data_IF_398782801618
#
_entry.id   IF_398782801618
#
_cell.length_a   1.000
_cell.length_b   1.000
_cell.length_c   1.000
_cell.angle_alpha   90.00
_cell.angle_beta   90.00
_cell.angle_gamma   90.00
#
_symmetry.space_group_name_H-M   'P 1'
#
loop_
_entity.id
_entity.type
_entity.pdbx_description
1 polymer ?
#
# COMPACT_ATOMS: atom_id res chain seq x y z
N UNK A 1 -86.82 -140.98 65.53
CA UNK A 1 -85.78 -139.91 66.11
C UNK A 1 -84.28 -139.68 65.63
N UNK A 2 -84.15 -140.54 64.04
CA UNK A 2 -83.07 -140.26 63.04
C UNK A 2 -83.18 -139.29 62.08
N UNK A 3 -84.42 -138.71 62.07
CA UNK A 3 -84.55 -137.73 60.94
C UNK A 3 -83.77 -136.39 61.05
N UNK A 4 -84.25 -135.89 62.07
CA UNK A 4 -83.78 -135.02 63.01
C UNK A 4 -81.96 -133.81 62.73
N UNK A 5 -81.40 -135.21 62.85
CA UNK A 5 -80.07 -135.29 63.33
C UNK A 5 -79.59 -134.78 61.78
N UNK A 6 -79.87 -134.97 60.35
CA UNK A 6 -78.98 -134.95 59.23
C UNK A 6 -79.47 -133.68 58.66
N UNK A 7 -80.79 -132.91 58.91
CA UNK A 7 -81.02 -131.86 58.01
C UNK A 7 -80.45 -130.99 59.01
N UNK A 8 -80.20 -130.88 60.21
CA UNK A 8 -79.03 -129.79 60.61
C UNK A 8 -78.12 -129.51 60.43
N UNK A 9 -77.20 -130.86 59.94
CA UNK A 9 -75.60 -131.10 59.28
C UNK A 9 -75.95 -130.21 57.62
N UNK A 10 -76.71 -130.07 56.84
CA UNK A 10 -76.89 -129.63 55.89
C UNK A 10 -76.93 -127.69 55.94
N UNK A 11 -77.72 -127.39 56.67
CA UNK A 11 -77.27 -126.34 56.71
C UNK A 11 -76.53 -125.24 57.95
N UNK A 12 -75.69 -126.80 58.26
CA UNK A 12 -74.06 -126.09 58.90
C UNK A 12 -73.34 -125.59 57.25
N UNK A 13 -72.90 -126.51 56.30
CA UNK A 13 -72.48 -126.87 55.58
C UNK A 13 -72.59 -125.74 54.70
N UNK A 14 -73.71 -125.06 54.44
CA UNK A 14 -74.33 -123.99 53.29
C UNK A 14 -73.98 -122.51 53.91
N UNK A 15 -73.98 -122.92 55.43
CA UNK A 15 -73.27 -121.57 56.30
C UNK A 15 -72.22 -121.26 56.40
N UNK A 16 -71.26 -122.59 56.74
CA UNK A 16 -69.44 -122.41 56.46
C UNK A 16 -69.31 -122.16 55.30
N UNK A 17 -69.96 -122.30 53.85
CA UNK A 17 -69.61 -122.20 52.78
C UNK A 17 -69.77 -120.58 52.01
N UNK A 18 -70.94 -120.18 52.40
CA UNK A 18 -71.20 -118.59 52.18
C UNK A 18 -70.27 -117.95 53.25
N UNK A 19 -69.82 -118.37 54.57
CA UNK A 19 -68.34 -117.58 55.42
C UNK A 19 -67.29 -117.42 54.55
N UNK A 20 -66.68 -118.76 54.04
CA UNK A 20 -65.74 -119.12 53.35
C UNK A 20 -65.69 -117.60 52.14
N UNK A 21 -66.66 -118.09 51.19
CA UNK A 21 -66.83 -116.64 50.32
C UNK A 21 -66.26 -115.24 50.50
N UNK A 22 -67.12 -114.79 51.45
CA UNK A 22 -67.18 -113.84 52.69
C UNK A 22 -65.62 -113.11 53.06
N UNK A 23 -65.24 -114.41 53.15
CA UNK A 23 -64.00 -114.86 53.84
C UNK A 23 -62.32 -114.02 52.05
N UNK A 24 -62.81 -114.53 51.54
CA UNK A 24 -62.22 -114.21 50.11
C UNK A 24 -62.50 -113.31 49.88
N UNK A 25 -63.87 -112.95 49.76
CA UNK A 25 -63.99 -111.33 49.22
C UNK A 25 -63.10 -110.18 50.34
N UNK A 26 -63.29 -111.03 51.60
CA UNK A 26 -62.91 -109.56 52.50
C UNK A 26 -61.07 -109.83 52.41
N UNK A 27 -60.46 -110.45 51.60
CA UNK A 27 -59.20 -110.60 52.07
C UNK A 27 -58.90 -110.30 50.36
N UNK A 28 -59.36 -110.21 49.11
CA UNK A 28 -59.42 -109.61 48.49
C UNK A 28 -59.59 -107.73 48.00
N UNK A 29 -60.78 -107.48 48.78
CA UNK A 29 -60.83 -106.28 49.35
C UNK A 29 -59.19 -105.63 49.97
N UNK A 30 -59.29 -106.22 50.74
CA UNK A 30 -57.87 -105.78 51.91
C UNK A 30 -56.76 -106.16 50.95
N UNK A 31 -56.51 -106.79 49.79
CA UNK A 31 -55.08 -106.82 48.72
C UNK A 31 -55.06 -105.57 48.02
N UNK A 32 -56.44 -105.23 47.36
CA UNK A 32 -57.02 -103.71 46.73
C UNK A 32 -56.81 -102.75 47.10
N UNK A 33 -56.63 -102.91 48.61
CA UNK A 33 -56.49 -101.43 49.37
C UNK A 33 -55.26 -101.48 49.56
N UNK A 34 -54.46 -102.39 50.24
CA UNK A 34 -52.77 -102.57 50.26
C UNK A 34 -52.31 -102.08 48.71
N UNK A 35 -52.75 -102.28 47.68
CA UNK A 35 -52.15 -102.11 46.15
C UNK A 35 -52.58 -100.58 46.09
N UNK A 36 -53.88 -99.84 46.31
CA UNK A 36 -54.09 -98.75 46.31
C UNK A 36 -53.36 -97.61 47.39
N UNK A 37 -53.18 -98.35 48.40
CA UNK A 37 -52.13 -97.63 49.57
C UNK A 37 -51.00 -97.55 48.88
N UNK A 38 -50.07 -98.69 48.21
CA UNK A 38 -48.93 -98.79 47.98
C UNK A 38 -48.46 -97.75 46.76
N UNK A 39 -49.77 -97.78 45.72
CA UNK A 39 -49.71 -96.67 44.45
C UNK A 39 -49.69 -95.28 44.89
N UNK A 40 -50.45 -95.41 45.76
CA UNK A 40 -50.86 -93.45 46.40
C UNK A 40 -49.32 -92.92 47.27
N UNK A 41 -48.68 -94.19 48.28
CA UNK A 41 -47.60 -93.82 48.58
C UNK A 41 -46.15 -93.28 47.54
N UNK A 42 -46.49 -94.34 45.88
CA UNK A 42 -45.72 -94.30 45.41
C UNK A 42 -45.86 -93.02 44.30
N UNK A 43 -47.30 -92.51 44.14
CA UNK A 43 -47.44 -91.39 43.53
C UNK A 43 -46.89 -89.92 44.68
N UNK A 44 -47.23 -89.78 46.07
CA UNK A 44 -47.07 -89.15 46.85
C UNK A 44 -45.16 -88.75 46.57
N UNK A 45 -44.50 -89.66 47.10
CA UNK A 45 -43.08 -90.06 46.99
C UNK A 45 -42.91 -89.27 45.17
N UNK A 46 -43.83 -89.77 43.81
CA UNK A 46 -43.01 -89.28 43.04
C UNK A 46 -43.21 -87.47 43.14
N UNK A 47 -44.37 -87.21 43.39
CA UNK A 47 -44.72 -85.57 43.59
C UNK A 47 -43.97 -85.09 44.56
N UNK A 48 -43.37 -85.23 45.58
CA UNK A 48 -42.55 -84.75 46.88
C UNK A 48 -40.93 -84.69 45.96
N UNK A 49 -40.25 -85.67 45.31
CA UNK A 49 -39.60 -85.53 44.46
C UNK A 49 -39.15 -83.90 43.18
N UNK A 50 -40.59 -84.08 42.75
CA UNK A 50 -40.93 -83.43 41.99
C UNK A 50 -40.84 -82.05 42.53
N UNK A 51 -41.40 -81.87 42.97
CA UNK A 51 -41.65 -80.28 43.94
C UNK A 51 -40.31 -79.87 44.61
N UNK A 52 -39.63 -80.77 45.32
CA UNK A 52 -38.27 -80.77 45.49
C UNK A 52 -37.04 -80.67 44.18
N UNK A 53 -37.52 -80.66 43.39
CA UNK A 53 -36.47 -80.48 41.77
C UNK A 53 -36.77 -79.37 41.69
N UNK A 54 -38.13 -79.03 41.59
CA UNK A 54 -38.42 -77.25 41.34
C UNK A 54 -38.65 -76.96 41.88
N UNK A 55 -38.02 -76.67 43.46
CA UNK A 55 -37.95 -76.07 44.27
C UNK A 55 -35.66 -75.20 44.38
N UNK A 56 -35.53 -76.57 44.06
CA UNK A 56 -34.32 -76.69 43.83
C UNK A 56 -33.98 -76.14 42.20
N UNK A 57 -34.73 -76.12 41.09
CA UNK A 57 -34.53 -75.40 39.79
C UNK A 57 -34.94 -73.64 40.41
N UNK A 58 -35.60 -73.59 41.00
CA UNK A 58 -36.06 -71.99 41.06
C UNK A 58 -34.70 -71.49 42.62
N UNK A 59 -34.33 -71.90 43.42
CA UNK A 59 -33.65 -71.41 43.97
C UNK A 59 -32.37 -71.36 43.38
N UNK A 60 -31.73 -72.56 42.07
CA UNK A 60 -30.45 -72.25 41.33
C UNK A 60 -30.52 -71.22 40.46
N UNK A 61 -32.12 -70.79 39.51
CA UNK A 61 -32.09 -69.87 38.81
C UNK A 61 -32.33 -68.58 39.86
N UNK A 62 -33.04 -68.12 41.08
CA UNK A 62 -32.81 -67.27 41.35
C UNK A 62 -31.16 -66.72 41.99
N UNK A 63 -30.60 -68.08 42.40
CA UNK A 63 -28.63 -67.71 42.71
C UNK A 63 -28.17 -67.26 41.21
N UNK A 64 -28.44 -67.71 39.97
CA UNK A 64 -28.00 -67.14 38.79
C UNK A 64 -28.72 -65.80 38.37
N UNK A 65 -29.68 -65.57 38.31
CA UNK A 65 -30.14 -64.05 38.53
C UNK A 65 -29.38 -63.20 39.38
N UNK A 66 -29.24 -63.36 40.85
CA UNK A 66 -28.45 -62.75 41.42
C UNK A 66 -27.20 -62.08 41.02
N UNK A 67 -25.93 -63.55 40.81
CA UNK A 67 -25.14 -63.52 40.49
C UNK A 67 -25.04 -62.38 38.92
N UNK A 68 -25.79 -62.71 37.91
CA UNK A 68 -26.00 -61.79 37.01
C UNK A 68 -26.15 -60.00 37.35
N UNK A 69 -27.30 -59.35 38.47
CA UNK A 69 -27.25 -58.38 38.88
C UNK A 69 -26.14 -58.18 39.44
N UNK A 70 -25.70 -59.01 40.28
CA UNK A 70 -24.17 -58.69 40.73
C UNK A 70 -23.07 -57.93 39.62
N UNK A 71 -23.05 -59.21 38.41
CA UNK A 71 -22.26 -58.79 37.53
C UNK A 71 -22.15 -57.17 36.78
N UNK A 72 -24.10 -57.18 36.41
CA UNK A 72 -24.06 -56.19 35.94
C UNK A 72 -23.64 -54.62 36.55
N UNK A 73 -24.15 -55.11 38.11
CA UNK A 73 -24.01 -54.10 38.88
C UNK A 73 -22.48 -53.26 38.73
N UNK A 74 -21.66 -54.41 38.57
CA UNK A 74 -19.86 -53.92 39.03
C UNK A 74 -19.42 -53.43 37.41
N UNK A 75 -19.99 -54.28 36.47
CA UNK A 75 -19.74 -53.60 35.06
C UNK A 75 -20.49 -51.36 34.85
N UNK A 76 -21.74 -51.53 35.26
CA UNK A 76 -22.31 -50.74 35.75
C UNK A 76 -20.94 -49.24 36.27
N UNK A 77 -20.56 -49.98 37.81
CA UNK A 77 -19.66 -48.97 38.25
C UNK A 77 -18.31 -49.21 37.15
N UNK A 78 -17.60 -49.90 37.27
CA UNK A 78 -16.90 -50.05 36.10
C UNK A 78 -16.97 -48.96 34.93
N UNK A 79 -18.22 -48.64 34.10
CA UNK A 79 -18.49 -47.54 33.24
C UNK A 79 -18.68 -46.28 34.02
N UNK A 80 -19.03 -46.58 35.12
CA UNK A 80 -19.61 -44.69 35.18
C UNK A 80 -18.26 -44.49 35.90
N UNK A 81 -16.96 -45.57 36.27
CA UNK A 81 -15.61 -44.91 36.95
C UNK A 81 -14.65 -44.65 36.15
N UNK A 82 -14.72 -45.51 34.86
CA UNK A 82 -14.13 -44.86 33.62
C UNK A 82 -14.91 -43.46 32.53
N UNK A 83 -16.13 -42.98 32.96
CA UNK A 83 -16.58 -41.63 32.61
C UNK A 83 -15.71 -40.68 33.55
N UNK A 84 -16.06 -40.96 34.70
CA UNK A 84 -15.07 -40.14 35.56
C UNK A 84 -14.40 -39.88 35.69
N UNK A 85 -13.25 -40.68 34.94
CA UNK A 85 -11.65 -40.85 34.38
C UNK A 85 -11.52 -39.80 33.21
N UNK A 86 -12.38 -40.45 31.77
CA UNK A 86 -12.15 -39.51 31.17
C UNK A 86 -12.76 -38.09 31.30
N UNK A 87 -13.93 -37.54 32.32
CA UNK A 87 -14.16 -36.38 32.75
C UNK A 87 -13.32 -35.47 33.17
N UNK A 88 -12.02 -36.27 34.12
CA UNK A 88 -10.99 -35.95 34.86
C UNK A 88 -9.84 -35.24 33.57
N UNK A 89 -9.78 -36.33 32.71
CA UNK A 89 -8.74 -36.17 31.65
C UNK A 89 -9.07 -35.41 30.81
N UNK A 90 -10.25 -35.00 30.68
CA UNK A 90 -10.92 -33.73 29.62
C UNK A 90 -10.78 -32.51 30.34
N UNK A 91 -10.77 -32.25 31.58
CA UNK A 91 -10.57 -30.84 32.39
C UNK A 91 -9.60 -30.78 32.54
N UNK A 92 -8.62 -31.77 32.46
CA UNK A 92 -7.40 -31.48 32.50
C UNK A 92 -6.59 -30.59 31.30
N UNK A 93 -7.09 -31.27 29.89
CA UNK A 93 -6.90 -30.33 29.14
C UNK A 93 -7.49 -29.51 28.81
N UNK A 94 -8.61 -29.14 28.89
CA UNK A 94 -8.96 -27.69 29.31
C UNK A 94 -8.43 -26.59 29.29
N UNK A 95 -8.02 -27.26 31.01
CA UNK A 95 -7.23 -26.26 31.74
C UNK A 95 -5.55 -26.02 31.08
N UNK A 96 -5.26 -26.99 30.24
CA UNK A 96 -3.78 -26.90 29.55
C UNK A 96 -4.16 -26.22 28.79
N UNK A 97 -4.89 -26.02 27.59
CA UNK A 97 -5.51 -25.03 26.87
C UNK A 97 -5.60 -23.85 27.05
N UNK A 98 -6.29 -23.50 27.95
CA UNK A 98 -6.55 -22.15 28.91
C UNK A 98 -5.38 -21.74 29.43
N UNK A 99 -4.53 -22.53 29.79
CA UNK A 99 -3.18 -22.12 30.46
C UNK A 99 -2.27 -21.43 29.24
N UNK A 100 -1.66 -22.55 28.19
CA UNK A 100 -1.18 -21.66 26.56
C UNK A 100 -1.66 -21.08 26.22
N UNK A 101 -3.28 -20.67 26.64
CA UNK A 101 -3.95 -19.22 25.30
C UNK A 101 -3.69 -18.03 26.60
N UNK A 102 -3.98 -17.94 27.64
CA UNK A 102 -3.11 -16.95 28.82
C UNK A 102 -1.52 -16.89 28.38
N UNK A 103 -1.00 -17.48 27.97
CA UNK A 103 0.69 -17.21 27.63
C UNK A 103 0.81 -16.78 26.63
N UNK A 104 -0.08 -17.62 25.31
CA UNK A 104 -0.32 -16.50 24.34
C UNK A 104 -0.65 -15.39 24.30
N UNK A 105 -1.71 -14.79 25.04
CA UNK A 105 -1.91 -13.44 25.16
C UNK A 105 -1.55 -12.86 25.82
N UNK A 106 -0.66 -13.22 26.73
CA UNK A 106 0.50 -12.13 27.32
C UNK A 106 1.52 -11.82 26.47
N UNK A 107 2.15 -12.90 25.37
CA UNK A 107 3.34 -12.64 24.67
C UNK A 107 2.62 -12.16 23.45
N UNK A 108 1.53 -11.85 22.94
CA UNK A 108 1.15 -10.83 22.65
C UNK A 108 0.79 -9.52 22.97
N UNK A 109 0.17 -9.44 23.91
CA UNK A 109 0.45 -7.82 24.72
C UNK A 109 1.38 -7.33 25.26
N UNK A 110 2.83 -8.06 25.20
CA UNK A 110 4.17 -7.71 24.82
C UNK A 110 4.78 -7.09 23.71
N UNK A 111 4.37 -8.26 22.78
CA UNK A 111 4.43 -7.37 21.27
C UNK A 111 3.90 -6.81 20.82
N UNK A 112 2.85 -6.27 21.10
CA UNK A 112 1.83 -5.11 20.94
C UNK A 112 2.59 -3.68 21.29
N UNK A 113 2.87 -3.66 22.78
CA UNK A 113 3.18 -3.11 23.58
C UNK A 113 4.73 -2.89 22.56
N UNK A 114 5.86 -3.73 22.83
CA UNK A 114 6.67 -3.29 21.57
C UNK A 114 6.65 -2.21 20.49
N UNK A 115 5.28 -3.01 19.75
CA UNK A 115 5.26 -2.05 18.60
C UNK A 115 4.73 -1.27 18.60
N UNK A 116 3.69 -0.36 19.55
CA UNK A 116 3.53 0.78 19.88
C UNK A 116 4.91 1.36 20.23
N UNK A 117 5.91 1.18 21.03
CA UNK A 117 7.14 1.85 21.37
C UNK A 117 7.99 1.77 20.24
N UNK A 118 7.39 1.24 19.25
CA UNK A 118 8.28 1.46 18.18
C UNK A 118 7.98 2.29 16.83
N UNK A 119 6.43 1.98 16.76
CA UNK A 119 5.94 3.25 15.83
C UNK A 119 5.95 4.80 16.66
N UNK A 120 5.92 5.09 18.24
CA UNK A 120 6.40 6.28 18.69
C UNK A 120 7.91 6.88 18.34
N UNK A 121 9.27 5.71 18.53
CA UNK A 121 10.64 5.99 17.71
C UNK A 121 10.55 6.17 16.57
N UNK A 122 10.13 5.46 15.71
CA UNK A 122 9.65 5.92 14.02
C UNK A 122 9.07 7.53 13.81
N UNK A 123 8.00 7.87 14.63
CA UNK A 123 7.37 8.79 14.25
C UNK A 123 8.13 10.15 15.11
N UNK A 124 8.54 10.04 15.87
CA UNK A 124 10.22 10.86 16.68
C UNK A 124 11.20 11.54 15.98
N UNK A 125 12.02 10.21 15.24
CA UNK A 125 12.86 10.06 13.99
C UNK A 125 12.09 10.82 12.74
N UNK A 126 11.42 10.49 12.51
CA UNK A 126 10.98 11.17 11.79
C UNK A 126 10.66 12.47 11.55
N UNK A 127 10.12 12.91 12.81
CA UNK A 127 9.96 14.60 13.13
C UNK A 127 11.42 15.16 13.15
N UNK A 128 12.49 14.57 14.07
CA UNK A 128 13.80 14.93 14.19
C UNK A 128 14.09 14.83 12.68
N UNK A 129 14.43 14.10 11.71
CA UNK A 129 14.43 14.29 10.66
C UNK A 129 13.75 15.41 9.84
N UNK A 130 12.79 15.38 9.80
CA UNK A 130 12.15 17.00 9.30
C UNK A 130 12.67 18.31 9.66
N UNK A 131 13.08 17.98 10.89
CA UNK A 131 13.65 19.40 11.59
C UNK A 131 15.15 19.38 11.22
N UNK A 132 15.57 18.44 10.76
CA UNK A 132 17.25 18.76 11.27
C UNK A 132 17.35 18.71 9.18
N UNK A 133 16.06 18.60 8.55
CA UNK A 133 16.24 18.89 7.07
C UNK A 133 15.83 20.37 7.37
N UNK A 134 15.17 21.08 7.87
CA UNK A 134 14.78 22.46 7.69
C UNK A 134 16.37 23.07 8.43
N UNK A 135 16.33 24.29 7.26
CA UNK A 135 17.10 25.37 7.94
C UNK A 135 16.82 26.49 8.42
N UNK A 136 17.24 26.73 9.87
CA UNK A 136 15.98 27.59 10.55
C UNK A 136 16.37 29.07 10.45
N UNK A 137 17.40 29.54 9.35
CA UNK A 137 16.92 30.74 9.17
C UNK A 137 15.30 31.22 8.90
N UNK A 138 14.91 32.53 8.82
CA UNK A 138 14.02 33.20 8.85
C UNK A 138 14.30 33.71 7.32
N UNK A 139 13.15 33.60 6.47
CA UNK A 139 13.41 34.47 5.24
C UNK A 139 13.21 35.28 4.80
N UNK A 140 14.10 36.61 4.23
CA UNK A 140 14.35 37.56 4.10
C UNK A 140 13.61 38.41 3.02
N UNK A 141 13.37 39.33 3.26
CA UNK A 141 11.85 40.16 2.35
C UNK A 141 12.86 41.65 2.40
N UNK A 142 13.15 41.75 1.12
CA UNK A 142 14.03 43.61 1.34
C UNK A 142 13.20 44.26 0.05
N UNK A 143 13.09 45.40 0.28
CA UNK A 143 12.31 46.04 -0.57
C UNK A 143 13.76 46.57 -1.39
N UNK A 144 14.95 46.29 -1.44
CA UNK A 144 15.98 46.95 -1.85
C UNK A 144 17.19 45.85 -2.03
N UNK A 145 16.79 44.87 -2.98
CA UNK A 145 17.54 43.06 -2.63
C UNK A 145 18.81 43.28 -3.30
N UNK A 146 18.94 43.95 -3.73
CA UNK A 146 20.29 44.55 -4.17
C UNK A 146 21.67 45.43 -3.71
N UNK A 147 22.73 45.32 -2.98
CA UNK A 147 23.50 45.66 -1.91
C UNK A 147 24.99 44.98 -2.30
N UNK A 148 25.76 46.06 -2.93
CA UNK A 148 26.95 45.74 -3.38
C UNK A 148 27.86 44.61 -3.66
N UNK A 149 27.22 44.57 -4.46
CA UNK A 149 27.12 43.47 -5.67
C UNK A 149 26.36 41.70 -5.19
N UNK A 150 25.64 42.23 -4.23
CA UNK A 150 25.33 40.91 -3.78
C UNK A 150 23.33 40.95 -3.80
N UNK A 151 22.81 40.41 -4.34
CA UNK A 151 21.47 39.85 -4.63
C UNK A 151 20.50 39.08 -3.49
N UNK A 152 19.90 39.30 -2.91
CA UNK A 152 19.21 38.57 -1.83
C UNK A 152 17.39 38.52 -2.22
N UNK A 153 17.18 37.22 -2.73
CA UNK A 153 16.43 36.41 -3.37
C UNK A 153 15.16 35.79 -2.07
N UNK A 154 14.28 36.23 -1.95
CA UNK A 154 13.17 36.05 -1.40
C UNK A 154 12.43 34.65 -1.94
N UNK A 155 11.82 33.81 -1.16
CA UNK A 155 10.85 32.70 -1.57
C UNK A 155 9.78 33.56 -2.02
N UNK A 156 9.59 34.60 -3.06
CA UNK A 156 8.88 35.56 -3.99
C UNK A 156 9.28 35.27 -4.84
N UNK A 157 10.23 33.68 -5.38
CA UNK A 157 11.05 33.80 -6.76
C UNK A 157 10.04 32.79 -7.77
N UNK A 158 10.09 33.00 -8.94
CA UNK A 158 9.07 32.46 -9.69
C UNK A 158 10.39 31.65 -10.96
N UNK A 159 10.83 30.50 -10.90
CA UNK A 159 11.41 29.78 -12.12
C UNK A 159 10.82 29.94 -13.34
N UNK A 160 11.12 30.22 -14.30
CA UNK A 160 10.83 30.57 -15.71
C UNK A 160 12.10 29.70 -16.23
N UNK A 161 12.35 28.50 -16.38
CA UNK A 161 13.53 27.56 -17.03
C UNK A 161 12.39 26.74 -18.08
N UNK A 162 13.73 26.38 -19.35
CA UNK A 162 12.93 25.74 -20.36
C UNK A 162 12.27 26.83 -21.09
N UNK A 163 11.36 25.87 -22.40
CA UNK A 163 10.89 26.76 -23.31
C UNK A 163 9.55 27.50 -23.03
N UNK A 164 9.23 28.21 -23.52
CA UNK A 164 8.08 29.68 -23.06
C UNK A 164 6.40 28.82 -23.79
N UNK A 165 5.71 28.54 -23.40
CA UNK A 165 4.00 27.75 -23.81
C UNK A 165 3.34 28.30 -22.88
N UNK A 166 2.13 28.04 -23.14
CA UNK A 166 0.98 28.43 -22.26
C UNK A 166 1.06 27.71 -20.87
N UNK A 167 1.34 26.68 -20.35
CA UNK A 167 1.86 26.06 -19.13
C UNK A 167 2.67 27.13 -18.25
N UNK A 168 3.94 27.15 -19.09
CA UNK A 168 4.57 28.22 -18.25
C UNK A 168 3.93 29.33 -17.59
N UNK A 169 3.79 29.77 -19.17
CA UNK A 169 3.11 31.85 -19.16
C UNK A 169 2.14 31.38 -17.90
N UNK A 170 0.88 30.85 -18.01
CA UNK A 170 -0.13 30.47 -16.81
C UNK A 170 0.72 30.04 -15.23
N UNK A 171 1.34 29.08 -15.04
CA UNK A 171 2.05 28.88 -14.02
C UNK A 171 2.94 30.39 -13.68
N UNK A 172 3.73 31.56 -14.23
CA UNK A 172 4.35 32.29 -14.14
C UNK A 172 3.26 33.78 -13.96
N UNK A 173 2.17 33.73 -14.18
CA UNK A 173 1.19 34.62 -14.08
C UNK A 173 0.50 34.28 -13.15
N UNK A 174 0.25 32.81 -12.50
CA UNK A 174 -0.51 33.06 -11.57
C UNK A 174 0.11 33.13 -10.13
N UNK A 175 1.72 32.57 -10.11
CA UNK A 175 2.53 32.72 -9.04
C UNK A 175 2.17 34.75 -8.95
N UNK A 176 2.68 35.22 -9.71
CA UNK A 176 2.74 36.86 -9.59
C UNK A 176 1.19 37.25 -9.32
N UNK A 177 0.28 36.78 -9.79
CA UNK A 177 -1.04 36.75 -9.00
C UNK A 177 -1.18 36.53 -7.76
N UNK A 178 -0.58 35.19 -7.05
CA UNK A 178 -0.62 34.91 -5.55
C UNK A 178 -0.31 35.95 -4.85
N UNK A 179 1.31 36.03 -5.25
CA UNK A 179 2.20 37.09 -4.18
C UNK A 179 1.62 38.54 -4.15
N UNK A 180 0.72 38.86 -5.71
CA UNK A 180 0.41 40.37 -5.26
C UNK A 180 -0.95 40.31 -4.10
N UNK A 181 -1.33 38.67 -3.78
CA UNK A 181 -2.78 38.87 -3.44
C UNK A 181 -2.20 38.92 -1.39
N UNK A 182 -0.99 37.91 -1.55
CA UNK A 182 -0.41 38.02 -0.44
C UNK A 182 0.56 39.26 0.50
N UNK A 183 0.91 39.97 -0.30
CA UNK A 183 1.55 41.68 -0.41
C UNK A 183 2.25 42.16 -1.34
N UNK A 184 2.42 43.33 -1.52
CA UNK A 184 2.68 44.38 -2.39
C UNK A 184 3.68 45.23 -2.29
N UNK A 185 4.65 44.67 -0.97
CA UNK A 185 5.58 45.72 -0.87
C UNK A 185 6.95 45.13 -0.83
N UNK A 186 7.30 44.19 -1.06
CA UNK A 186 8.33 43.44 -1.47
C UNK A 186 7.96 42.95 -2.88
N UNK A 187 9.20 42.90 -3.96
CA UNK A 187 9.25 42.42 -4.73
C UNK A 187 9.39 41.28 -5.26
N UNK A 188 8.75 40.96 -6.91
CA UNK A 188 8.41 39.56 -6.63
C UNK A 188 9.54 39.01 -8.38
N UNK A 189 10.43 38.16 -7.95
CA UNK A 189 11.36 37.54 -8.73
C UNK A 189 11.54 36.50 -9.73
N UNK A 190 11.28 36.93 -10.97
CA UNK A 190 11.19 35.74 -12.17
C UNK A 190 12.98 35.52 -12.27
N UNK A 191 13.33 34.09 -11.54
CA UNK A 191 14.36 33.63 -11.88
C UNK A 191 14.97 32.65 -12.94
N UNK A 192 15.52 33.11 -13.86
CA UNK A 192 15.66 32.10 -14.99
C UNK A 192 17.12 31.39 -15.34
N UNK A 193 17.70 30.49 -14.91
CA UNK A 193 18.93 29.80 -15.25
C UNK A 193 18.88 29.34 -16.33
N UNK A 194 18.12 28.59 -17.29
CA UNK A 194 17.99 28.64 -18.96
C UNK A 194 16.70 28.31 -19.15
N UNK A 195 16.62 29.29 -20.12
CA UNK A 195 15.31 29.51 -21.08
C UNK A 195 15.90 30.14 -22.56
N UNK A 196 15.52 29.22 -23.65
CA UNK A 196 15.97 29.30 -25.02
C UNK A 196 14.23 30.62 -25.58
N UNK A 197 13.74 31.03 -24.49
CA UNK A 197 12.66 32.07 -24.98
C UNK A 197 11.47 30.66 -25.90
N UNK A 198 10.59 30.92 -26.04
CA UNK A 198 9.23 30.13 -27.03
C UNK A 198 8.23 31.09 -27.26
N UNK A 199 6.44 31.11 -27.34
CA UNK A 199 5.85 31.86 -27.70
C UNK A 199 5.78 33.17 -27.28
N UNK A 200 5.79 33.80 -28.42
CA UNK A 200 5.75 35.49 -28.35
C UNK A 200 4.18 35.81 -27.63
N UNK A 201 3.26 34.79 -28.29
CA UNK A 201 1.54 35.36 -27.34
C UNK A 201 2.34 34.92 -26.09
N UNK A 202 2.56 33.79 -25.69
CA UNK A 202 2.86 33.96 -23.93
C UNK A 202 4.04 34.87 -23.18
N UNK A 203 5.00 35.22 -24.32
CA UNK A 203 5.70 35.90 -23.74
C UNK A 203 4.87 37.24 -23.14
N UNK A 204 4.37 37.50 -24.62
CA UNK A 204 3.61 39.08 -24.00
C UNK A 204 2.29 38.56 -22.65
N UNK A 205 1.94 37.54 -22.84
CA UNK A 205 0.86 37.32 -21.28
C UNK A 205 2.06 37.34 -20.01
N UNK A 206 3.46 37.38 -20.23
CA UNK A 206 3.74 37.30 -18.74
C UNK A 206 4.50 38.95 -18.94
N UNK A 207 4.96 39.25 -19.70
CA UNK A 207 5.01 40.71 -20.03
C UNK A 207 4.36 41.71 -19.38
N UNK A 208 2.64 41.63 -20.27
CA UNK A 208 1.55 42.47 -19.71
C UNK A 208 1.05 42.00 -17.71
N UNK A 209 1.47 40.29 -17.47
CA UNK A 209 1.16 40.09 -15.98
C UNK A 209 2.42 41.07 -15.30
N UNK A 210 3.52 41.67 -15.73
CA UNK A 210 4.89 42.19 -14.58
C UNK A 210 4.39 43.07 -15.03
N UNK A 211 3.99 43.78 -16.03
CA UNK A 211 3.49 45.48 -16.08
C UNK A 211 2.23 45.63 -14.99
N UNK A 212 1.21 44.74 -14.77
CA UNK A 212 -0.18 45.48 -14.28
C UNK A 212 0.43 44.60 -12.88
N UNK A 213 1.55 44.16 -12.67
CA UNK A 213 1.66 43.41 -10.86
C UNK A 213 1.55 44.79 -9.98
N UNK A 214 1.10 44.84 -8.85
CA UNK A 214 1.27 45.69 -7.88
C UNK A 214 2.81 45.63 -6.86
N UNK A 215 3.48 44.51 -6.77
CA UNK A 215 4.64 44.23 -6.28
C UNK A 215 5.38 44.68 -7.37
N UNK A 216 6.84 45.22 -7.28
CA UNK A 216 7.62 44.75 -8.49
C UNK A 216 8.38 43.79 -8.57
N UNK A 217 7.90 43.73 -10.41
CA UNK A 217 8.80 41.90 -10.55
C UNK A 217 10.06 42.38 -11.46
N UNK A 218 11.36 41.99 -10.58
CA UNK A 218 12.28 41.71 -10.89
C UNK A 218 12.73 40.24 -11.93
N UNK A 219 13.67 40.72 -12.63
CA UNK A 219 14.02 39.35 -13.34
C UNK A 219 15.61 38.92 -12.98
N UNK A 220 15.70 37.63 -13.13
CA UNK A 220 17.36 37.25 -12.37
C UNK A 220 17.64 36.49 -13.37
N UNK A 221 18.93 36.80 -14.14
CA UNK A 221 19.36 35.81 -15.44
C UNK A 221 20.45 35.35 -14.44
N UNK A 222 20.46 33.63 -14.39
CA UNK A 222 21.57 33.00 -14.10
C UNK A 222 22.50 32.38 -15.08
N UNK A 223 22.50 31.83 -16.14
CA UNK A 223 23.16 30.99 -17.31
C UNK A 223 22.76 31.65 -18.61
N UNK A 224 21.50 31.65 -18.92
CA UNK A 224 21.01 31.92 -20.22
C UNK A 224 19.52 32.28 -20.35
N UNK A 225 19.19 33.50 -21.23
CA UNK A 225 17.94 34.03 -21.58
C UNK A 225 18.22 34.38 -23.09
N UNK A 226 17.43 33.31 -23.59
CA UNK A 226 17.23 34.14 -25.56
C UNK A 226 16.08 34.44 -25.67
N UNK A 227 15.52 34.53 -26.85
CA UNK A 227 14.50 35.33 -27.51
C UNK A 227 13.28 36.15 -26.88
N UNK A 228 12.27 35.19 -26.15
CA UNK A 228 11.53 35.96 -25.68
C UNK A 228 11.57 36.08 -24.40
N UNK A 229 12.51 35.02 -23.15
CA UNK A 229 13.34 35.33 -22.50
C UNK A 229 14.44 36.54 -22.30
N UNK A 230 15.11 37.08 -23.58
CA UNK A 230 15.77 38.05 -23.35
C UNK A 230 15.07 39.20 -23.36
N UNK A 231 13.47 39.23 -24.27
CA UNK A 231 12.60 40.61 -24.16
C UNK A 231 12.09 40.43 -22.74
N UNK A 232 12.03 39.24 -22.46
CA UNK A 232 11.46 39.66 -20.96
C UNK A 232 12.02 40.28 -19.59
N UNK A 233 13.32 39.84 -19.50
CA UNK A 233 14.79 40.37 -18.71
C UNK A 233 14.82 41.59 -19.61
N UNK A 234 15.02 41.98 -20.78
CA UNK A 234 14.79 43.62 -20.83
C UNK A 234 14.16 44.39 -20.91
N UNK A 235 12.61 43.74 -21.01
CA UNK A 235 12.03 44.86 -20.45
C UNK A 235 11.48 45.10 -18.61
N UNK A 236 11.89 44.13 -18.04
CA UNK A 236 12.04 44.15 -16.89
C UNK A 236 12.08 45.84 -16.30
N UNK A 237 11.55 45.89 -15.28
CA UNK A 237 11.61 47.21 -14.03
C UNK A 237 13.25 47.45 -13.82
N UNK A 238 13.60 45.86 -13.53
CA UNK A 238 14.91 45.37 -12.95
C UNK A 238 15.05 44.39 -13.07
N UNK A 239 16.54 44.11 -14.18
CA UNK A 239 16.91 42.84 -14.51
C UNK A 239 18.57 42.98 -13.51
N UNK A 240 18.72 41.53 -13.35
CA UNK A 240 20.20 41.15 -12.24
C UNK A 240 20.74 40.11 -13.71
N UNK A 241 21.79 40.30 -13.55
CA UNK A 241 22.48 38.95 -14.39
C UNK A 241 23.64 38.39 -13.87
N UNK A 242 24.19 37.07 -13.25
CA UNK A 242 25.57 36.63 -13.46
C UNK A 242 26.53 37.33 -14.53
N UNK A 243 27.95 37.42 -14.07
CA UNK A 243 28.72 38.12 -15.39
C UNK A 243 29.09 37.53 -16.14
N UNK A 244 28.77 36.00 -16.62
CA UNK A 244 28.77 35.24 -17.29
C UNK A 244 27.37 34.40 -18.02
N UNK A 245 26.31 35.04 -17.43
CA UNK A 245 24.95 34.62 -18.03
C UNK A 245 25.14 35.12 -19.48
N UNK A 246 24.57 34.57 -20.41
CA UNK A 246 24.29 35.21 -22.00
C UNK A 246 23.20 35.38 -21.96
N UNK A 247 22.84 36.66 -22.84
CA UNK A 247 21.55 37.18 -23.06
C UNK A 247 21.49 37.34 -24.50
N UNK A 248 20.59 36.87 -25.30
CA UNK A 248 20.26 36.52 -26.83
C UNK A 248 19.47 36.86 -27.62
N UNK A 249 19.26 38.05 -27.80
CA UNK A 249 18.12 38.44 -28.65
C UNK A 249 17.93 38.39 -30.33
N UNK A 250 16.90 37.87 -31.23
CA UNK A 250 16.79 37.20 -32.53
C UNK A 250 16.06 37.49 -33.07
N UNK A 251 15.87 38.05 -34.63
CA UNK A 251 14.13 38.09 -35.16
C UNK A 251 12.99 37.29 -34.40
N UNK A 252 11.81 37.43 -34.24
CA UNK A 252 10.54 36.93 -34.43
C UNK A 252 10.49 36.19 -35.41
N UNK A 253 10.45 34.48 -35.15
CA UNK A 253 10.38 33.44 -36.17
C UNK A 253 9.11 32.68 -35.99
N UNK A 254 8.36 32.53 -37.40
CA UNK A 254 7.26 32.16 -37.33
C UNK A 254 7.09 30.46 -38.42
N UNK A 255 6.58 30.13 -38.35
CA UNK A 255 6.00 28.82 -39.51
C UNK A 255 4.80 29.63 -39.99
N UNK A 256 5.13 29.87 -41.45
CA UNK A 256 3.54 29.58 -42.29
C UNK A 256 3.11 28.99 -43.63
N UNK A 257 2.46 27.84 -43.29
CA UNK A 257 1.66 27.18 -44.77
C UNK A 257 0.45 27.63 -45.46
N UNK A 258 0.41 27.73 -46.62
CA UNK A 258 -0.67 28.39 -47.37
C UNK A 258 -0.11 28.81 -48.69
N UNK A 259 -1.19 29.21 -49.70
CA UNK A 259 -1.07 29.53 -50.18
C UNK A 259 -0.23 31.48 -50.46
N UNK A 260 -0.31 31.88 -51.58
CA UNK A 260 0.23 33.33 -51.48
C UNK A 260 0.06 34.70 -50.13
N UNK A 261 -1.24 34.74 -50.46
CA UNK A 261 -1.91 35.56 -49.18
C UNK A 261 -1.91 35.17 -48.44
N UNK A 262 -1.96 34.13 -47.93
CA UNK A 262 -1.83 33.41 -46.73
C UNK A 262 -0.92 33.82 -45.87
N UNK A 263 0.44 33.65 -46.72
CA UNK A 263 1.77 33.39 -46.20
C UNK A 263 2.06 35.53 -46.23
N UNK A 264 1.42 36.31 -46.98
CA UNK A 264 1.52 37.69 -46.91
C UNK A 264 0.35 37.98 -44.97
N UNK A 265 -0.23 37.55 -45.15
CA UNK A 265 -1.12 37.90 -43.53
C UNK A 265 -0.20 37.14 -42.30
N UNK A 266 0.45 36.43 -42.73
CA UNK A 266 1.30 35.78 -41.56
C UNK A 266 2.38 36.78 -41.32
N UNK A 267 2.95 36.94 -42.37
CA UNK A 267 4.02 38.24 -42.30
C UNK A 267 3.84 39.11 -41.83
N UNK A 268 2.70 40.04 -42.26
CA UNK A 268 2.04 41.06 -41.42
C UNK A 268 2.08 40.84 -39.81
N UNK A 269 1.42 39.78 -39.29
CA UNK A 269 1.47 39.27 -38.25
C UNK A 269 2.78 39.34 -37.54
N UNK A 270 3.83 38.56 -37.93
CA UNK A 270 4.96 38.86 -37.79
C UNK A 270 5.89 40.04 -37.55
N UNK A 271 5.16 41.13 -38.26
CA UNK A 271 5.91 42.69 -37.99
C UNK A 271 5.28 42.95 -36.75
N UNK A 272 3.40 43.04 -36.89
CA UNK A 272 3.05 43.55 -36.01
C UNK A 272 3.45 43.27 -34.38
N UNK A 273 4.24 41.53 -34.26
CA UNK A 273 4.40 41.37 -33.50
C UNK A 273 6.05 41.45 -33.10
N UNK A 274 6.79 42.11 -33.76
CA UNK A 274 8.11 42.60 -33.81
C UNK A 274 7.57 43.79 -33.57
N UNK A 275 7.08 45.24 -33.78
CA UNK A 275 6.94 46.40 -33.51
C UNK A 275 6.31 46.26 -32.16
N UNK A 276 5.61 45.37 -31.87
CA UNK A 276 5.38 45.46 -30.19
C UNK A 276 5.75 44.52 -28.81
N UNK A 277 7.17 43.80 -29.60
CA UNK A 277 7.85 43.00 -28.45
C UNK A 277 9.44 43.50 -29.15
N UNK A 278 9.58 44.06 -29.96
CA UNK A 278 11.14 43.89 -30.46
C UNK A 278 10.93 45.41 -29.93
N UNK A 279 10.64 46.52 -30.83
CA UNK A 279 10.66 47.90 -30.71
C UNK A 279 10.62 48.96 -28.95
N UNK A 280 10.47 47.87 -28.45
CA UNK A 280 10.57 48.11 -26.80
C UNK A 280 11.53 48.15 -26.43
N UNK A 281 12.83 47.15 -26.72
CA UNK A 281 14.01 46.61 -26.86
C UNK A 281 14.84 47.45 -27.45
N UNK A 282 14.50 47.65 -28.92
CA UNK A 282 15.33 49.05 -29.64
C UNK A 282 15.29 50.14 -28.47
N UNK A 283 14.03 50.80 -28.32
CA UNK A 283 14.01 51.78 -27.58
C UNK A 283 14.56 51.80 -26.53
N UNK A 284 15.35 51.36 -25.61
CA UNK A 284 15.74 51.02 -24.00
C UNK A 284 17.09 51.35 -24.93
N UNK A 285 17.37 50.83 -26.27
CA UNK A 285 18.96 51.31 -26.21
C UNK A 285 19.06 52.32 -27.26
N UNK A 286 18.09 53.29 -27.39
CA UNK A 286 17.74 54.69 -27.95
C UNK A 286 18.31 54.20 -29.81
N UNK A 287 18.18 53.27 -30.37
CA UNK A 287 18.27 52.55 -31.53
C UNK A 287 16.71 52.13 -32.50
N UNK A 288 16.76 52.29 -33.68
CA UNK A 288 15.51 51.99 -34.29
C UNK A 288 15.13 50.64 -34.48
N UNK A 289 14.00 49.89 -34.85
CA UNK A 289 13.80 48.59 -35.07
C UNK A 289 14.94 47.96 -36.15
N UNK A 290 15.34 49.02 -37.17
CA UNK A 290 15.54 48.53 -38.52
C UNK A 290 17.52 48.26 -38.42
N UNK A 291 17.58 49.46 -37.44
CA UNK A 291 19.11 49.45 -36.67
C UNK A 291 19.42 48.13 -35.58
N UNK A 292 18.42 47.85 -35.32
CA UNK A 292 18.50 46.76 -33.81
C UNK A 292 18.81 45.33 -34.77
N UNK A 293 17.54 45.14 -35.48
CA UNK A 293 17.55 44.01 -36.45
C UNK A 293 19.14 43.92 -37.48
N UNK A 294 19.56 45.09 -38.17
CA UNK A 294 20.86 44.75 -39.12
C UNK A 294 21.61 44.51 -37.68
N UNK A 295 21.91 45.12 -36.20
CA UNK A 295 22.93 44.31 -35.66
C UNK A 295 22.53 43.22 -35.51
N UNK A 296 21.43 42.62 -35.02
CA UNK A 296 21.60 41.21 -35.09
C UNK A 296 22.22 40.06 -36.22
N UNK A 297 22.33 40.51 -37.36
CA UNK A 297 22.57 40.12 -38.14
C UNK A 297 24.40 40.33 -38.51
N UNK A 298 24.79 41.38 -37.84
CA UNK A 298 26.35 42.02 -38.08
C UNK A 298 27.11 40.87 -38.08
N UNK A 299 27.13 39.80 -37.46
CA UNK A 299 28.12 38.91 -37.12
C UNK A 299 27.97 37.30 -37.26
N UNK A 300 26.21 37.24 -37.94
CA UNK A 300 26.07 35.78 -38.34
C UNK A 300 24.26 35.92 -39.23
N UNK A 301 24.33 35.03 -40.50
CA UNK A 301 23.34 34.72 -40.78
C UNK A 301 22.03 34.40 -40.20
N UNK A 302 21.81 33.81 -39.30
CA UNK A 302 20.70 33.60 -38.68
C UNK A 302 20.09 34.52 -38.08
N UNK A 303 20.35 35.59 -37.23
CA UNK A 303 20.54 36.54 -36.50
C UNK A 303 20.59 36.70 -35.03
N UNK A 304 21.12 36.27 -34.79
CA UNK A 304 21.80 36.18 -33.50
C UNK A 304 22.53 36.37 -32.73
N UNK A 305 22.20 37.71 -32.17
CA UNK A 305 23.16 38.40 -31.39
C UNK A 305 22.48 38.05 -29.63
N UNK A 306 23.98 37.43 -29.50
CA UNK A 306 24.26 37.13 -28.09
C UNK A 306 25.25 38.22 -27.58
N UNK A 307 25.42 38.05 -26.11
CA UNK A 307 26.20 39.37 -25.29
C UNK A 307 26.63 38.19 -23.82
N UNK A 308 27.07 38.12 -23.76
CA UNK A 308 27.68 38.14 -21.85
C UNK A 308 27.04 38.90 -21.09
N UNK A 309 26.51 38.74 -19.79
CA UNK A 309 25.81 40.46 -19.10
C UNK A 309 26.64 41.22 -18.95
N UNK A 310 27.68 40.99 -18.33
CA UNK A 310 28.75 42.76 -18.49
C UNK A 310 28.87 43.12 -19.69
N UNK A 311 28.73 42.61 -21.26
CA UNK A 311 28.67 43.36 -21.58
C UNK A 311 26.96 44.12 -22.42
N UNK A 312 26.35 43.09 -21.90
CA UNK A 312 24.96 43.42 -22.40
C UNK A 312 24.51 44.54 -21.11
N UNK A 313 24.71 44.52 -20.36
CA UNK A 313 24.29 46.10 -19.73
C UNK A 313 24.84 47.26 -20.40
N UNK A 314 25.68 47.61 -21.39
CA UNK A 314 26.04 48.50 -22.58
C UNK A 314 25.08 48.82 -23.09
N UNK A 315 23.91 47.63 -23.46
CA UNK A 315 23.09 48.13 -24.39
C UNK A 315 21.85 47.67 -23.28
N UNK A 316 21.79 48.14 -22.24
CA UNK A 316 20.47 48.07 -21.57
C UNK A 316 20.02 46.59 -21.66
N UNK A 317 20.02 45.62 -22.15
CA UNK A 317 19.73 44.37 -21.78
C UNK A 317 19.53 43.72 -20.49
N UNK A 318 20.45 44.05 -19.87
CA UNK A 318 20.41 43.93 -18.28
C UNK A 318 20.24 45.38 -17.33
N UNK A 319 20.07 45.59 -15.95
CA UNK A 319 19.78 46.53 -15.55
C UNK A 319 21.19 46.49 -14.72
N UNK A 320 21.25 45.39 -14.03
CA UNK A 320 22.74 45.48 -12.49
C UNK A 320 23.36 43.82 -13.10
N UNK A 321 24.51 44.27 -12.74
CA UNK A 321 25.73 42.93 -12.89
C UNK A 321 25.53 42.41 -11.17
N UNK A 322 25.62 41.18 -10.89
CA UNK A 322 25.60 40.26 -9.30
C UNK A 322 26.35 39.65 -9.21
N UNK A 323 27.45 39.88 -8.44
CA UNK A 323 28.51 38.65 -8.19
C UNK A 323 28.34 37.38 -7.10
N UNK A 324 26.91 37.62 -6.63
CA UNK A 324 26.78 36.75 -5.34
C UNK A 324 25.15 36.36 -5.43
N UNK A 325 24.41 35.56 -5.07
CA UNK A 325 23.11 35.07 -4.98
C UNK A 325 22.83 34.34 -3.97
N UNK A 326 22.77 35.34 -2.86
CA UNK A 326 21.78 35.15 -1.47
C UNK A 326 20.67 34.08 -1.84
N UNK A 327 19.94 33.16 -1.77
CA UNK A 327 18.65 32.94 -1.94
C UNK A 327 18.29 32.03 -0.64
N UNK A 328 17.14 33.00 -0.20
CA UNK A 328 16.84 32.61 0.85
C UNK A 328 15.08 31.85 1.37
N UNK A 329 14.93 31.27 0.10
CA UNK A 329 13.97 30.59 -0.70
C UNK A 329 13.87 29.06 0.08
N UNK A 330 15.02 28.30 0.07
CA UNK A 330 14.85 26.86 0.45
C UNK A 330 15.03 26.90 2.04
N UNK A 331 14.24 26.29 2.41
CA UNK A 331 14.36 26.36 4.12
C UNK A 331 14.10 24.60 4.50
N UNK A 332 14.30 23.98 3.57
CA UNK A 332 13.96 22.85 3.79
C UNK A 332 15.01 22.09 2.92
N UNK A 333 15.99 21.11 3.53
CA UNK A 333 16.91 20.37 2.28
C UNK A 333 16.18 19.50 0.92
N UNK A 334 16.95 20.15 -0.08
CA UNK A 334 16.59 19.54 -1.76
C UNK A 334 16.69 18.12 -0.89
N UNK A 335 15.09 17.30 -1.55
CA UNK A 335 15.43 15.99 -1.46
C UNK A 335 16.15 15.44 -2.72
N UNK A 336 17.37 14.56 -2.88
CA UNK A 336 17.91 13.71 -3.57
C UNK A 336 16.79 13.22 -4.31
N UNK A 337 16.42 13.64 -5.37
CA UNK A 337 16.02 13.02 -6.65
C UNK A 337 17.10 11.95 -7.27
N UNK A 338 16.82 10.97 -7.12
CA UNK A 338 17.42 10.03 -8.49
C UNK A 338 16.67 10.19 -9.64
N UNK A 339 17.34 11.67 -10.16
CA UNK A 339 16.97 12.02 -11.51
C UNK A 339 18.35 11.04 -12.36
N UNK A 340 17.40 10.09 -12.75
CA UNK A 340 17.88 9.42 -13.88
C UNK A 340 18.98 10.15 -14.95
N UNK A 341 20.24 10.98 -14.13
CA UNK A 341 20.51 11.92 -14.84
C UNK A 341 21.53 10.44 -15.42
N UNK A 342 21.71 10.56 -16.94
CA UNK A 342 22.72 10.12 -17.71
C UNK A 342 23.94 10.67 -17.53
N UNK A 343 24.22 11.34 -16.48
CA UNK A 343 25.98 11.41 -15.88
C UNK A 343 26.95 10.52 -16.64
N UNK A 344 27.84 11.47 -16.73
CA UNK A 344 29.37 11.19 -17.48
C UNK A 344 29.49 9.50 -17.08
N UNK A 345 28.96 9.31 -15.64
CA UNK A 345 29.41 8.01 -15.17
C UNK A 345 28.64 7.07 -15.05
N UNK A 346 27.24 7.24 -15.80
CA UNK A 346 26.38 6.17 -15.63
C UNK A 346 26.16 5.50 -17.65
N UNK A 347 27.01 5.53 -18.28
CA UNK A 347 26.49 5.47 -19.63
C UNK A 347 27.00 4.44 -20.30
N UNK A 348 25.87 3.55 -20.48
CA UNK A 348 26.37 2.36 -21.17
C UNK A 348 26.97 2.20 -22.57
N UNK A 349 27.99 1.64 -22.63
CA UNK A 349 28.78 1.60 -24.04
C UNK A 349 27.70 0.94 -25.08
N UNK A 350 27.55 1.31 -26.11
CA UNK A 350 27.03 1.14 -27.27
C UNK A 350 27.96 0.63 -28.44
N UNK A 351 27.74 -0.41 -29.04
CA UNK A 351 28.01 -1.20 -30.60
C UNK A 351 28.00 -0.87 -31.80
N UNK A 352 28.25 0.11 -32.39
CA UNK A 352 27.76 -0.02 -34.19
C UNK A 352 27.13 -1.51 -34.52
N UNK A 353 26.77 -1.72 -35.51
CA UNK A 353 26.45 -3.01 -36.24
C UNK A 353 27.48 -4.39 -36.68
N UNK A 354 27.12 -5.33 -36.18
CA UNK A 354 27.53 -6.26 -35.57
C UNK A 354 29.52 -6.14 -36.10
N UNK A 355 30.00 -5.78 -34.91
CA UNK A 355 32.00 -6.07 -34.93
C UNK A 355 32.27 -5.03 -35.16
N UNK A 356 32.11 -3.52 -35.70
CA UNK A 356 33.10 -2.42 -35.48
C UNK A 356 33.40 -1.40 -34.42
N UNK A 357 32.71 -0.23 -33.91
CA UNK A 357 33.48 0.32 -32.88
C UNK A 357 32.44 0.50 -31.61
N UNK A 358 32.79 0.72 -30.51
CA UNK A 358 32.12 1.21 -29.33
C UNK A 358 32.20 2.79 -29.41
N UNK A 359 31.18 3.47 -28.55
CA UNK A 359 31.17 4.46 -28.53
C UNK A 359 29.87 4.10 -27.27
N UNK A 360 30.12 6.08 -26.63
CA UNK A 360 29.00 6.51 -25.73
C UNK A 360 28.71 7.70 -26.47
N UNK A 361 27.05 8.02 -26.13
CA UNK A 361 26.25 8.60 -26.63
C UNK A 361 26.66 9.86 -25.55
N UNK A 362 26.99 10.68 -26.03
CA UNK A 362 27.09 12.33 -25.35
C UNK A 362 25.42 12.88 -25.06
N UNK A 363 25.61 13.68 -23.85
CA UNK A 363 24.03 14.53 -23.78
C UNK A 363 23.49 15.29 -24.77
N UNK A 364 22.73 16.00 -24.99
CA UNK A 364 22.09 16.84 -25.97
C UNK A 364 22.59 18.10 -25.70
N UNK A 365 23.66 18.85 -26.19
CA UNK A 365 24.54 19.95 -25.81
C UNK A 365 23.15 21.04 -26.13
N UNK A 366 22.84 22.30 -24.93
CA UNK A 366 22.19 23.26 -24.84
C UNK A 366 22.73 24.19 -25.82
N UNK A 367 22.15 25.35 -26.42
CA UNK A 367 22.63 25.90 -27.13
C UNK A 367 24.13 26.90 -26.30
N UNK A 368 24.77 27.20 -26.95
CA UNK A 368 26.43 27.73 -26.46
C UNK A 368 27.24 26.51 -25.68
N UNK A 369 27.06 25.41 -25.18
CA UNK A 369 27.12 24.00 -24.80
C UNK A 369 28.78 23.73 -25.87
N UNK A 370 29.60 23.73 -25.39
CA UNK A 370 30.78 23.09 -25.88
C UNK A 370 31.22 21.64 -25.45
N UNK A 371 31.45 20.89 -25.94
CA UNK A 371 31.82 19.61 -25.57
C UNK A 371 34.02 19.57 -25.94
N UNK A 372 34.74 20.33 -25.09
CA UNK A 372 36.04 20.57 -24.55
C UNK A 372 36.87 18.96 -24.53
N UNK A 373 36.55 17.88 -25.23
CA UNK A 373 36.75 16.07 -25.06
C UNK A 373 37.64 16.12 -26.05
N UNK A 374 38.83 14.97 -25.72
CA UNK A 374 40.02 14.44 -26.55
C UNK A 374 39.19 13.19 -27.04
N UNK A 375 38.98 13.52 -28.71
CA UNK A 375 37.71 11.56 -28.88
C UNK A 375 38.65 11.58 -30.67
N UNK A 376 39.73 11.03 -29.98
CA UNK A 376 40.38 10.73 -31.36
C UNK A 376 39.79 9.45 -32.71
N UNK A 377 39.08 8.25 -31.90
CA UNK A 377 38.76 7.48 -32.56
C UNK A 377 37.12 7.15 -32.55
N UNK A 378 36.65 8.71 -32.68
CA UNK A 378 35.00 8.68 -32.06
C UNK A 378 34.34 8.06 -31.43
N UNK A 379 35.04 7.71 -30.34
CA UNK A 379 34.05 7.35 -29.19
C UNK A 379 33.08 7.99 -28.51
N UNK A 380 33.30 9.23 -28.29
CA UNK A 380 32.32 10.14 -27.85
C UNK A 380 31.32 10.38 -28.97
N UNK A 381 29.92 9.97 -28.72
CA UNK A 381 29.07 11.15 -29.81
C UNK A 381 28.11 11.51 -29.58
N UNK A 382 27.48 12.13 -30.48
CA UNK A 382 25.63 12.76 -30.22
C UNK A 382 24.74 12.22 -30.57
#
# INVERSE_FOLDING_TARGET
>A
MKKLQLEHAKLRLEHEHKLLKLQQEKERLSLENELHFVKQTKLLAQLNALKSRLELENALRSQQQQKLLAALQTERQNIAMQNALQAERNRQKELEIQFETTQLEFQRFKLNTEIVSLNRKIATRAKTEEWENQVNKPKEYLKEPFVDGQLVISDRNIVLDGPIFDGTAKYVVGRIQYYNNKTTEYPIFIVIDYCPGGSVMEGSRILKAMKKSRAPVYVVVKSFAASMAAVITTLAERSYALPDAVILHHQVSGISMGNRTEHREQLKIIDEWSERLIQPVADKMGITLDDFTKKMYEHNSIGDWFEFANAAVKYKWVSHIIEDIRDTSYTKRPVEQEEEDDGFRQRQEKIDEPGKKRYVKLPRLRPMDVYHLHNPDNYYRH
#
